data_IF_329149737155
#
_entry.id   IF_329149737155
#
_cell.length_a   1.000
_cell.length_b   1.000
_cell.length_c   1.000
_cell.angle_alpha   90.00
_cell.angle_beta   90.00
_cell.angle_gamma   90.00
#
_symmetry.space_group_name_H-M   'P 1'
#
loop_
_entity.id
_entity.type
_entity.pdbx_description
1 polymer ?
#
# COMPACT_ATOMS: atom_id res chain seq x y z
N UNK A 1 -65.95 -27.64 48.06
CA UNK A 1 -67.32 -27.56 48.02
C UNK A 1 -68.16 -27.85 46.52
N UNK A 2 -68.78 -28.86 46.77
CA UNK A 2 -70.29 -28.92 47.36
C UNK A 2 -71.11 -27.51 46.74
N UNK A 3 -72.27 -28.07 45.63
CA UNK A 3 -72.89 -28.50 45.41
C UNK A 3 -74.36 -27.94 44.24
N UNK A 4 -74.37 -28.33 43.28
CA UNK A 4 -75.91 -28.74 42.50
C UNK A 4 -77.33 -27.85 42.51
N UNK A 5 -77.81 -27.16 41.48
CA UNK A 5 -79.26 -27.87 41.74
C UNK A 5 -79.49 -27.62 40.32
N UNK A 6 -79.77 -28.33 39.24
CA UNK A 6 -80.13 -28.40 37.49
C UNK A 6 -81.47 -28.40 37.40
N UNK A 7 -82.27 -27.93 36.34
CA UNK A 7 -82.85 -27.45 35.76
C UNK A 7 -84.78 -28.32 35.88
N UNK A 8 -85.56 -27.51 35.13
CA UNK A 8 -86.12 -27.98 33.40
C UNK A 8 -87.45 -26.88 33.20
N UNK A 9 -88.06 -27.24 31.82
CA UNK A 9 -89.04 -26.73 31.36
C UNK A 9 -89.42 -26.76 30.02
N UNK A 10 -88.83 -27.83 29.38
CA UNK A 10 -90.34 -27.44 27.36
C UNK A 10 -91.31 -27.99 27.76
N UNK A 11 -91.52 -27.68 26.44
CA UNK A 11 -93.13 -28.35 26.17
C UNK A 11 -94.58 -27.38 26.50
N UNK A 12 -94.89 -26.59 25.46
CA UNK A 12 -96.48 -26.59 26.18
C UNK A 12 -96.74 -25.38 24.60
N UNK A 13 -96.86 -26.76 23.30
CA UNK A 13 -96.87 -26.02 22.17
C UNK A 13 -98.72 -26.92 21.64
N UNK A 14 -98.81 -27.72 22.36
CA UNK A 14 -100.15 -28.86 21.61
C UNK A 14 -101.34 -28.65 21.71
N UNK A 15 -101.73 -27.75 22.82
CA UNK A 15 -103.26 -27.84 23.77
C UNK A 15 -104.16 -26.97 23.30
N UNK A 16 -103.67 -25.78 22.81
CA UNK A 16 -104.67 -24.40 22.49
C UNK A 16 -105.29 -24.42 21.02
N UNK A 17 -105.11 -25.41 20.36
CA UNK A 17 -105.86 -25.80 19.07
C UNK A 17 -106.85 -26.26 18.86
N UNK A 18 -107.32 -27.04 19.42
CA UNK A 18 -108.34 -27.30 19.79
C UNK A 18 -109.80 -27.38 20.53
N UNK A 19 -109.76 -26.22 20.90
CA UNK A 19 -110.65 -25.13 21.99
C UNK A 19 -111.28 -24.77 21.08
N UNK A 20 -110.77 -23.72 20.29
CA UNK A 20 -111.03 -23.04 19.07
C UNK A 20 -112.12 -23.50 18.15
N UNK A 21 -111.90 -24.18 17.74
CA UNK A 21 -112.76 -25.44 16.80
C UNK A 21 -114.11 -25.75 17.00
N UNK A 22 -114.54 -25.83 18.50
CA UNK A 22 -115.96 -26.33 19.01
C UNK A 22 -116.34 -25.17 19.27
N UNK A 23 -116.27 -23.78 19.54
CA UNK A 23 -116.22 -22.64 19.75
C UNK A 23 -117.42 -21.87 18.28
N UNK A 24 -116.48 -22.31 17.59
CA UNK A 24 -116.93 -21.86 15.87
C UNK A 24 -117.77 -22.37 15.59
N UNK A 25 -118.28 -23.66 16.08
CA UNK A 25 -119.65 -24.51 15.51
C UNK A 25 -120.39 -24.02 16.33
N UNK A 26 -120.68 -23.94 17.22
CA UNK A 26 -121.40 -23.67 18.51
C UNK A 26 -121.65 -21.82 17.87
N UNK A 27 -121.20 -20.89 17.95
CA UNK A 27 -121.41 -20.00 17.27
C UNK A 27 -122.26 -19.95 15.89
N UNK A 28 -121.88 -20.53 14.60
CA UNK A 28 -122.84 -21.35 13.56
C UNK A 28 -124.12 -21.74 13.74
N UNK A 29 -124.28 -22.44 14.93
CA UNK A 29 -125.67 -22.64 15.19
C UNK A 29 -126.13 -21.72 15.86
N UNK A 30 -125.78 -20.65 16.75
CA UNK A 30 -126.29 -19.85 17.09
C UNK A 30 -126.75 -18.31 16.06
N UNK A 31 -126.56 -18.41 15.16
CA UNK A 31 -126.50 -17.49 13.63
C UNK A 31 -127.48 -18.10 12.75
N UNK A 32 -127.45 -19.57 12.65
CA UNK A 32 -128.64 -20.20 12.45
C UNK A 32 -130.30 -20.25 12.91
N UNK A 33 -130.34 -19.22 14.27
CA UNK A 33 -131.54 -19.61 14.44
C UNK A 33 -131.91 -17.83 14.84
N UNK A 34 -131.16 -16.76 14.59
CA UNK A 34 -131.67 -15.66 14.24
C UNK A 34 -132.81 -14.87 13.70
N UNK A 35 -133.47 -14.22 14.48
CA UNK A 35 -134.53 -13.84 13.69
C UNK A 35 -134.12 -12.36 12.68
N UNK A 36 -134.40 -12.47 11.59
CA UNK A 36 -133.95 -11.62 10.37
C UNK A 36 -134.37 -9.87 10.90
N UNK A 37 -133.30 -9.43 10.93
CA UNK A 37 -133.10 -7.85 11.14
C UNK A 37 -134.03 -7.16 10.30
N UNK A 38 -134.69 -6.41 10.41
CA UNK A 38 -135.72 -5.24 9.84
C UNK A 38 -134.59 -4.20 8.78
N UNK A 39 -134.74 -4.52 7.08
CA UNK A 39 -133.94 -3.91 6.44
C UNK A 39 -133.43 -1.81 6.59
N UNK A 40 -135.18 -1.58 7.27
CA UNK A 40 -135.00 -0.26 7.50
C UNK A 40 -134.37 0.26 8.68
N UNK A 41 -133.98 -0.38 9.85
CA UNK A 41 -133.02 -0.05 10.85
C UNK A 41 -131.12 -0.44 10.52
N UNK A 42 -131.00 -0.92 9.62
CA UNK A 42 -129.57 -1.07 8.76
C UNK A 42 -129.36 -0.27 8.52
N UNK A 43 -130.39 0.34 7.23
CA UNK A 43 -130.03 2.01 6.33
C UNK A 43 -129.54 3.24 7.41
N UNK A 44 -130.34 3.00 8.91
CA UNK A 44 -130.23 4.20 9.38
C UNK A 44 -128.94 3.83 10.05
N UNK A 45 -128.77 2.56 10.97
CA UNK A 45 -127.40 3.07 10.90
C UNK A 45 -126.09 3.14 10.47
N UNK A 46 -126.01 2.83 8.90
CA UNK A 46 -125.21 2.96 8.27
C UNK A 46 -125.02 4.12 7.91
N UNK A 47 -126.04 5.12 8.14
CA UNK A 47 -125.56 6.79 7.31
C UNK A 47 -125.39 7.39 9.21
N UNK A 48 -125.43 7.33 9.55
CA UNK A 48 -125.05 7.66 11.43
C UNK A 48 -123.11 7.14 11.05
N UNK A 49 -123.09 5.49 11.20
CA UNK A 49 -121.61 5.67 10.88
C UNK A 49 -120.97 6.24 9.72
N UNK A 50 -121.40 6.66 8.81
CA UNK A 50 -120.99 7.58 7.49
C UNK A 50 -120.65 9.01 8.60
N UNK A 51 -121.35 9.35 8.68
CA UNK A 51 -121.53 10.59 9.36
C UNK A 51 -120.45 10.87 10.52
N UNK A 52 -120.17 10.05 11.77
CA UNK A 52 -119.46 9.81 12.19
C UNK A 52 -118.21 9.49 11.92
N UNK A 53 -117.79 8.65 10.99
CA UNK A 53 -116.56 8.08 10.16
C UNK A 53 -116.22 9.46 9.61
N UNK A 54 -116.89 10.74 8.95
CA UNK A 54 -116.65 11.87 8.66
C UNK A 54 -115.93 12.55 9.97
N UNK A 55 -116.68 12.79 11.19
CA UNK A 55 -116.00 13.85 12.31
C UNK A 55 -114.90 13.21 12.89
N UNK A 56 -114.58 11.66 12.72
CA UNK A 56 -113.65 11.18 13.15
C UNK A 56 -112.45 11.18 12.53
N UNK A 57 -112.79 11.41 11.35
CA UNK A 57 -111.64 11.41 9.93
C UNK A 57 -111.02 13.19 10.34
N UNK A 58 -111.94 14.50 10.51
CA UNK A 58 -111.30 15.42 10.90
C UNK A 58 -110.72 15.66 11.97
N UNK A 59 -110.92 15.19 13.09
CA UNK A 59 -110.54 14.93 14.47
C UNK A 59 -109.44 14.33 14.57
N UNK A 60 -109.40 13.46 13.84
CA UNK A 60 -107.55 12.49 13.74
C UNK A 60 -107.10 13.66 12.73
N UNK A 61 -106.86 14.41 11.75
CA UNK A 61 -106.45 14.80 11.02
C UNK A 61 -105.71 16.34 11.90
N UNK A 62 -106.63 16.68 12.71
CA UNK A 62 -106.15 18.32 13.42
C UNK A 62 -105.23 17.34 14.70
N UNK A 63 -105.21 16.48 15.29
CA UNK A 63 -104.72 15.97 16.57
C UNK A 63 -103.49 15.23 15.22
N UNK A 64 -102.90 14.62 14.31
CA UNK A 64 -102.46 14.29 13.47
C UNK A 64 -101.32 15.20 13.36
N UNK A 65 -102.09 16.85 12.82
CA UNK A 65 -101.14 17.90 12.30
C UNK A 65 -100.57 18.66 13.58
N UNK A 66 -101.42 18.42 15.23
CA UNK A 66 -100.65 19.26 16.13
C UNK A 66 -99.65 18.12 17.07
N UNK A 67 -99.25 16.86 16.84
CA UNK A 67 -99.03 15.73 17.09
C UNK A 67 -97.33 16.03 15.98
N UNK A 68 -97.32 16.03 14.72
CA UNK A 68 -96.65 16.48 14.29
C UNK A 68 -95.74 18.03 14.11
N UNK A 69 -96.35 18.86 14.72
CA UNK A 69 -96.00 20.49 15.13
C UNK A 69 -95.08 19.90 16.38
N UNK A 70 -95.99 18.96 17.18
CA UNK A 70 -95.31 19.22 18.89
C UNK A 70 -93.41 18.13 17.96
N UNK A 71 -93.72 17.13 17.50
CA UNK A 71 -92.58 16.61 17.38
C UNK A 71 -91.74 17.10 16.40
N UNK A 72 -92.19 18.07 15.19
CA UNK A 72 -90.76 18.98 14.91
C UNK A 72 -90.31 19.84 15.69
N UNK A 73 -91.28 20.22 16.87
CA UNK A 73 -90.43 21.24 17.73
C UNK A 73 -89.85 20.33 18.59
N UNK A 74 -89.94 19.27 18.88
CA UNK A 74 -88.63 18.60 19.76
C UNK A 74 -87.88 18.21 18.73
N UNK A 75 -87.85 17.67 17.03
CA UNK A 75 -86.70 17.99 16.46
C UNK A 75 -85.84 18.92 16.31
N UNK A 76 -86.23 20.17 16.54
CA UNK A 76 -85.41 21.36 16.31
C UNK A 76 -84.83 21.59 17.38
N UNK A 77 -85.57 21.44 18.75
CA UNK A 77 -84.74 21.75 20.01
C UNK A 77 -83.90 20.63 20.30
N UNK A 78 -83.64 19.02 19.57
CA UNK A 78 -82.10 17.87 19.71
C UNK A 78 -81.52 18.72 18.84
N UNK A 79 -81.69 18.90 17.22
CA UNK A 79 -81.46 19.61 16.75
C UNK A 79 -79.91 20.43 17.25
N UNK A 80 -80.78 21.64 17.81
CA UNK A 80 -80.15 22.58 18.35
C UNK A 80 -79.19 22.45 19.18
N UNK A 81 -79.39 21.34 19.94
CA UNK A 81 -78.26 20.43 21.07
C UNK A 81 -77.53 20.13 20.84
N UNK A 82 -77.76 19.13 19.21
CA UNK A 82 -76.44 18.44 18.71
C UNK A 82 -75.73 19.69 18.24
N UNK A 83 -76.34 20.34 17.81
CA UNK A 83 -75.52 21.50 17.11
C UNK A 83 -74.51 22.12 17.99
N UNK A 84 -75.05 22.52 19.25
CA UNK A 84 -74.45 23.15 20.43
C UNK A 84 -73.27 22.10 20.97
N UNK A 85 -74.25 21.06 20.90
CA UNK A 85 -72.72 19.71 21.52
C UNK A 85 -71.55 20.15 20.32
N UNK A 86 -71.83 19.98 19.18
CA UNK A 86 -70.97 19.94 18.30
C UNK A 86 -69.76 20.94 18.04
N UNK A 87 -70.74 22.01 18.06
CA UNK A 87 -69.43 23.53 18.15
C UNK A 87 -68.62 23.35 19.32
N UNK A 88 -69.07 23.20 20.51
CA UNK A 88 -68.40 22.44 22.03
C UNK A 88 -66.80 21.34 21.53
N UNK A 89 -66.77 20.71 20.51
CA UNK A 89 -66.39 19.64 20.54
C UNK A 89 -65.06 20.47 19.36
N UNK A 90 -65.94 20.95 18.04
CA UNK A 90 -65.07 21.70 17.16
C UNK A 90 -64.18 22.83 17.88
N UNK A 91 -64.65 23.63 19.02
CA UNK A 91 -63.98 24.68 20.09
C UNK A 91 -62.96 23.39 20.76
N UNK A 92 -63.20 22.60 21.09
CA UNK A 92 -61.61 21.65 22.14
C UNK A 92 -61.12 21.32 20.72
N UNK A 93 -61.42 20.97 19.64
CA UNK A 93 -60.10 20.61 18.63
C UNK A 93 -59.58 21.48 17.89
N UNK A 94 -59.98 22.74 17.66
CA UNK A 94 -59.48 23.74 17.81
C UNK A 94 -58.89 24.32 18.69
N UNK A 95 -58.58 24.18 19.67
CA UNK A 95 -57.86 24.62 20.90
C UNK A 95 -56.86 23.38 20.91
N UNK A 96 -56.72 22.01 20.73
CA UNK A 96 -55.78 21.13 20.51
C UNK A 96 -54.74 20.87 19.51
N UNK A 97 -55.64 21.44 18.30
CA UNK A 97 -54.79 21.73 17.16
C UNK A 97 -53.89 23.05 17.46
N UNK A 98 -53.98 24.10 17.90
CA UNK A 98 -53.49 24.99 18.32
C UNK A 98 -52.41 24.64 19.31
N UNK A 99 -52.68 24.07 20.47
CA UNK A 99 -51.41 23.33 20.87
C UNK A 99 -50.73 22.41 20.28
N UNK A 100 -50.84 21.99 19.49
CA UNK A 100 -50.02 21.57 18.75
C UNK A 100 -49.43 21.78 17.75
N UNK A 101 -49.89 22.70 17.21
CA UNK A 101 -49.34 24.09 16.44
C UNK A 101 -48.17 24.61 17.00
N UNK A 102 -48.27 24.83 17.96
CA UNK A 102 -47.25 25.96 19.26
C UNK A 102 -46.54 25.03 19.73
N UNK A 103 -46.53 23.71 20.08
CA UNK A 103 -45.71 22.62 20.24
C UNK A 103 -44.73 22.61 19.11
N UNK A 104 -45.45 22.46 17.92
CA UNK A 104 -44.55 22.01 16.40
C UNK A 104 -43.74 23.27 16.81
N UNK A 105 -44.43 24.34 16.54
CA UNK A 105 -43.05 25.43 16.18
C UNK A 105 -42.06 25.59 16.68
N UNK A 106 -42.33 25.36 18.19
CA UNK A 106 -41.38 25.36 19.21
C UNK A 106 -39.75 24.67 18.63
N UNK A 107 -40.55 23.10 18.18
CA UNK A 107 -39.57 22.02 17.92
C UNK A 107 -39.14 21.86 16.59
N UNK A 108 -39.41 22.77 15.69
CA UNK A 108 -38.90 22.43 14.21
C UNK A 108 -37.46 23.26 13.92
N UNK A 109 -37.16 24.63 15.00
CA UNK A 109 -35.63 25.01 15.23
C UNK A 109 -34.75 24.17 15.75
N UNK A 110 -35.23 22.82 16.55
CA UNK A 110 -34.40 22.39 17.71
C UNK A 110 -33.89 21.28 16.70
N UNK A 111 -34.97 20.31 15.73
CA UNK A 111 -34.84 19.41 15.04
C UNK A 111 -33.95 19.80 13.66
N UNK A 112 -34.26 21.68 13.12
CA UNK A 112 -33.09 21.68 12.21
C UNK A 112 -31.82 22.32 12.34
N UNK A 113 -31.67 22.45 13.46
CA UNK A 113 -30.20 22.64 14.63
C UNK A 113 -29.55 21.46 14.65
N UNK A 114 -30.42 20.54 14.84
CA UNK A 114 -29.56 18.91 15.17
C UNK A 114 -29.76 18.40 13.87
N UNK A 115 -30.52 18.69 12.68
CA UNK A 115 -29.96 17.91 11.53
C UNK A 115 -29.41 18.83 11.14
N UNK A 116 -28.72 20.00 11.07
CA UNK A 116 -27.31 20.95 10.63
C UNK A 116 -26.56 20.50 11.11
N UNK A 117 -26.04 20.05 12.18
CA UNK A 117 -25.10 19.79 12.98
C UNK A 117 -24.94 18.34 13.01
N UNK A 118 -25.87 17.34 12.57
CA UNK A 118 -24.93 16.28 12.08
C UNK A 118 -24.76 16.71 10.70
N UNK A 119 -25.19 16.86 9.43
CA UNK A 119 -24.97 17.44 8.62
C UNK A 119 -23.41 17.35 8.19
N UNK A 120 -23.17 18.63 9.03
CA UNK A 120 -21.83 18.92 8.93
C UNK A 120 -20.92 18.07 9.90
N UNK A 121 -21.11 17.20 10.58
CA UNK A 121 -20.42 16.30 11.36
C UNK A 121 -20.36 15.10 10.56
N UNK A 122 -20.94 14.85 9.48
CA UNK A 122 -20.85 13.72 8.97
C UNK A 122 -19.96 14.21 7.32
N UNK A 123 -20.54 15.48 6.83
CA UNK A 123 -19.39 16.22 5.92
C UNK A 123 -18.13 16.16 6.12
N UNK A 124 -17.51 16.48 7.68
CA UNK A 124 -16.35 16.39 7.89
C UNK A 124 -15.30 14.62 8.54
N UNK A 125 -16.47 14.29 8.70
CA UNK A 125 -15.99 12.43 8.99
C UNK A 125 -15.65 11.84 7.41
N UNK A 126 -16.35 12.32 6.32
CA UNK A 126 -16.16 11.98 5.20
C UNK A 126 -15.24 12.57 4.62
N UNK A 127 -14.65 14.11 4.68
CA UNK A 127 -13.65 14.25 4.56
C UNK A 127 -12.43 13.79 4.98
N UNK A 128 -12.36 13.50 6.11
CA UNK A 128 -11.45 13.10 7.00
C UNK A 128 -11.28 11.45 6.31
N UNK A 129 -11.96 10.89 6.50
CA UNK A 129 -11.78 9.26 5.65
C UNK A 129 -11.17 9.49 4.23
N UNK A 130 -11.73 10.02 3.64
CA UNK A 130 -11.25 10.75 1.84
C UNK A 130 -9.88 10.78 2.08
N UNK A 131 -9.64 11.98 2.76
CA UNK A 131 -7.91 12.35 3.33
C UNK A 131 -6.90 11.19 3.65
N UNK A 132 -7.88 9.96 3.93
CA UNK A 132 -7.16 8.74 5.30
C UNK A 132 -6.89 7.84 3.84
N UNK A 133 -8.00 7.55 3.02
CA UNK A 133 -8.00 6.52 1.54
C UNK A 133 -6.97 7.01 0.16
N UNK A 134 -7.08 8.45 0.42
CA UNK A 134 -5.79 9.24 -0.30
C UNK A 134 -4.59 8.74 -0.12
N UNK A 135 -4.62 8.97 1.28
CA UNK A 135 -2.72 8.50 1.49
C UNK A 135 -2.72 7.49 1.54
N UNK A 136 -3.68 6.28 2.03
CA UNK A 136 -2.83 5.40 1.93
C UNK A 136 -2.78 4.80 0.41
N UNK A 137 -3.65 5.04 -0.31
CA UNK A 137 -3.89 4.47 -1.88
C UNK A 137 -1.99 5.37 -2.55
N UNK A 138 -1.91 6.46 -2.10
CA UNK A 138 -0.46 6.87 -2.48
C UNK A 138 0.70 5.83 -1.59
N UNK A 139 0.69 5.88 -0.35
CA UNK A 139 1.44 4.89 0.50
C UNK A 139 1.72 3.64 -0.37
N UNK A 140 0.62 2.78 -0.33
CA UNK A 140 0.54 1.51 -0.56
C UNK A 140 1.34 1.62 -2.60
N UNK A 141 0.69 2.55 -3.25
CA UNK A 141 1.77 2.65 -4.60
C UNK A 141 3.09 3.20 -4.69
N UNK A 142 3.82 3.76 -3.62
CA UNK A 142 4.71 3.80 -3.31
C UNK A 142 5.85 2.57 -2.73
N UNK A 143 5.15 2.13 -2.03
CA UNK A 143 5.24 0.34 -1.95
C UNK A 143 5.80 0.10 -2.75
N UNK A 144 4.71 -0.49 -3.61
CA UNK A 144 4.77 -1.34 -5.02
C UNK A 144 5.75 -1.01 -6.08
N UNK A 145 5.87 0.24 -5.97
CA UNK A 145 7.20 0.76 -7.09
C UNK A 145 8.59 0.07 -6.35
N UNK A 146 8.29 0.45 -5.33
CA UNK A 146 9.52 0.02 -4.22
C UNK A 146 9.86 -1.37 -4.34
N UNK A 147 8.78 -2.62 -4.55
CA UNK A 147 9.08 -4.07 -4.63
C UNK A 147 9.81 -4.09 -5.86
N UNK A 148 8.64 -3.36 -7.17
CA UNK A 148 9.27 -3.73 -8.36
C UNK A 148 10.67 -3.56 -8.68
N UNK A 149 11.14 -2.64 -7.91
CA UNK A 149 12.49 -2.18 -8.31
C UNK A 149 13.64 -3.41 -7.29
N UNK A 150 12.93 -3.75 -6.50
CA UNK A 150 13.53 -5.00 -5.95
C UNK A 150 13.73 -6.27 -6.66
N UNK A 151 12.38 -6.51 -6.99
CA UNK A 151 12.18 -7.48 -7.73
C UNK A 151 12.42 -7.45 -8.92
N UNK A 152 13.27 -6.50 -9.68
CA UNK A 152 13.98 -6.47 -11.00
C UNK A 152 15.48 -6.37 -10.57
N UNK A 153 15.91 -6.37 -9.45
CA UNK A 153 17.34 -6.38 -9.05
C UNK A 153 17.36 -7.74 -8.60
N UNK A 154 16.49 -8.71 -7.83
CA UNK A 154 16.75 -10.21 -7.67
C UNK A 154 16.55 -10.78 -9.09
N UNK A 155 15.58 -10.58 -10.11
CA UNK A 155 15.45 -11.34 -10.98
C UNK A 155 16.42 -10.79 -12.29
N UNK A 156 17.37 -10.17 -12.16
CA UNK A 156 17.94 -10.10 -13.05
C UNK A 156 19.14 -10.70 -12.95
N UNK A 157 19.54 -11.66 -14.40
CA UNK A 157 20.46 -12.34 -14.04
C UNK A 157 21.93 -11.34 -14.77
N UNK A 158 23.02 -11.41 -14.24
CA UNK A 158 24.32 -11.00 -13.88
C UNK A 158 24.91 -10.46 -15.16
N UNK A 159 24.75 -9.58 -15.93
CA UNK A 159 25.16 -9.08 -17.01
C UNK A 159 26.58 -8.97 -16.75
N UNK A 160 26.96 -10.66 -17.48
CA UNK A 160 27.99 -10.98 -17.51
C UNK A 160 29.02 -10.24 -18.26
N UNK A 161 28.60 -9.09 -19.07
CA UNK A 161 29.62 -8.30 -20.01
C UNK A 161 29.37 -7.02 -19.43
N UNK A 162 28.86 -6.47 -18.65
CA UNK A 162 28.88 -5.72 -17.46
C UNK A 162 30.27 -5.97 -16.45
N UNK A 163 30.28 -6.87 -15.94
CA UNK A 163 31.24 -7.95 -14.99
C UNK A 163 32.43 -7.89 -15.83
N UNK A 164 32.54 -8.70 -16.94
CA UNK A 164 33.82 -8.58 -17.37
C UNK A 164 34.27 -7.17 -17.78
N UNK A 165 33.68 -6.24 -18.43
CA UNK A 165 34.08 -5.12 -18.69
C UNK A 165 34.91 -4.20 -17.43
N UNK A 166 34.26 -4.32 -16.65
CA UNK A 166 34.51 -3.66 -15.11
C UNK A 166 35.07 -4.47 -13.78
N UNK A 167 35.19 -5.85 -14.04
CA UNK A 167 35.66 -6.32 -13.01
C UNK A 167 37.12 -7.10 -13.69
N UNK A 168 36.90 -7.55 -14.85
CA UNK A 168 38.17 -8.61 -15.44
C UNK A 168 39.03 -7.66 -16.34
N UNK A 169 38.65 -6.90 -17.21
CA UNK A 169 39.11 -6.37 -18.58
C UNK A 169 40.52 -5.32 -17.80
N UNK A 170 40.03 -4.65 -16.58
CA UNK A 170 40.83 -3.62 -15.70
C UNK A 170 42.45 -4.21 -15.39
N UNK A 171 41.77 -6.03 -14.80
CA UNK A 171 42.52 -6.50 -14.35
C UNK A 171 43.98 -6.99 -15.31
N UNK A 172 45.44 -6.96 -14.77
CA UNK A 172 46.25 -7.44 -15.99
C UNK A 172 47.51 -8.31 -15.68
N UNK A 173 48.10 -8.84 -16.39
CA UNK A 173 48.93 -9.55 -15.51
C UNK A 173 50.51 -8.92 -15.76
N UNK A 174 51.38 -8.95 -14.50
CA UNK A 174 52.84 -8.28 -14.73
C UNK A 174 53.75 -9.15 -14.91
N UNK A 175 54.87 -9.90 -15.63
CA UNK A 175 55.07 -10.80 -15.97
C UNK A 175 56.72 -10.23 -16.02
N UNK A 176 57.45 -10.98 -15.17
CA UNK A 176 59.48 -10.98 -15.33
C UNK A 176 59.87 -12.07 -15.51
N UNK A 177 61.05 -12.35 -15.41
CA UNK A 177 61.67 -13.94 -16.15
C UNK A 177 61.15 -14.79 -15.02
N UNK A 178 61.18 -14.33 -13.42
CA UNK A 178 60.95 -15.33 -12.56
C UNK A 178 59.80 -14.87 -11.77
N UNK A 179 58.90 -14.31 -11.85
CA UNK A 179 57.77 -13.99 -11.14
C UNK A 179 56.80 -13.31 -11.96
N UNK A 180 55.29 -13.63 -11.55
CA UNK A 180 54.34 -12.87 -12.09
C UNK A 180 53.06 -12.68 -10.66
N UNK A 181 52.64 -11.60 -11.04
CA UNK A 181 51.81 -10.77 -10.28
C UNK A 181 51.11 -10.43 -11.07
N UNK A 182 49.88 -9.52 -10.60
CA UNK A 182 48.71 -8.44 -11.23
C UNK A 182 48.85 -7.38 -11.40
N UNK A 183 47.95 -6.40 -11.85
CA UNK A 183 47.89 -4.88 -11.53
C UNK A 183 46.38 -4.60 -12.21
N UNK A 184 45.79 -3.43 -11.73
CA UNK A 184 44.93 -3.05 -12.04
C UNK A 184 44.71 -1.58 -12.96
N UNK A 185 44.34 -1.72 -14.41
CA UNK A 185 44.83 -0.34 -15.39
C UNK A 185 43.53 0.78 -14.31
N UNK A 186 43.67 1.66 -14.45
CA UNK A 186 43.01 2.70 -14.73
C UNK A 186 42.48 3.47 -15.60
N UNK A 187 41.47 4.29 -15.91
CA UNK A 187 41.00 4.58 -16.94
C UNK A 187 42.05 5.83 -17.55
N UNK A 188 41.74 5.42 -18.81
CA UNK A 188 42.68 5.99 -19.89
C UNK A 188 42.37 7.44 -19.85
N UNK A 189 43.73 8.48 -20.36
CA UNK A 189 43.64 9.68 -20.56
C UNK A 189 44.66 10.31 -21.13
N UNK A 190 44.13 10.96 -22.34
CA UNK A 190 44.34 11.52 -23.69
C UNK A 190 45.63 12.39 -22.50
N UNK A 191 46.35 12.51 -23.84
CA UNK A 191 48.09 13.42 -23.07
C UNK A 191 47.43 14.53 -24.10
N UNK A 192 46.70 16.16 -23.71
CA UNK A 192 46.61 17.05 -24.41
C UNK A 192 46.32 16.57 -25.98
N UNK A 193 46.81 17.49 -27.02
CA UNK A 193 46.32 17.37 -28.17
C UNK A 193 47.50 16.41 -29.07
N UNK A 194 47.87 15.38 -28.49
CA UNK A 194 48.97 14.59 -29.60
C UNK A 194 47.58 13.77 -29.43
N UNK A 195 48.15 12.36 -29.74
CA UNK A 195 47.56 10.71 -30.27
C UNK A 195 47.59 10.27 -29.23
N UNK A 196 48.70 10.54 -28.13
CA UNK A 196 48.82 9.49 -26.86
C UNK A 196 48.09 9.37 -26.08
N UNK A 197 47.59 8.50 -25.56
CA UNK A 197 47.40 7.36 -24.38
C UNK A 197 48.03 7.53 -23.12
N UNK A 198 47.42 8.06 -22.13
CA UNK A 198 48.38 7.45 -20.61
C UNK A 198 47.75 7.07 -19.79
N UNK A 199 47.76 5.85 -19.16
CA UNK A 199 47.19 5.11 -18.31
C UNK A 199 47.99 4.68 -17.18
N UNK A 200 47.07 5.10 -15.87
CA UNK A 200 47.92 4.80 -14.86
C UNK A 200 47.88 3.07 -14.63
N UNK A 201 48.31 2.80 -13.97
CA UNK A 201 48.46 1.30 -13.78
C UNK A 201 48.58 1.12 -11.51
N UNK A 202 47.70 -0.13 -10.90
CA UNK A 202 48.27 -0.07 -9.53
C UNK A 202 48.43 -1.50 -9.33
N UNK A 203 49.37 -1.44 -8.84
CA UNK A 203 49.98 -2.69 -8.04
C UNK A 203 50.32 -3.04 -6.76
N UNK A 204 50.97 -4.41 -6.50
CA UNK A 204 51.55 -4.82 -4.42
C UNK A 204 53.30 -4.11 -5.51
N UNK A 205 53.97 -3.35 -4.16
CA UNK A 205 55.23 -3.18 -4.48
C UNK A 205 56.16 -4.34 -4.93
N UNK A 206 55.70 -5.41 -3.85
CA UNK A 206 56.75 -6.46 -4.05
C UNK A 206 56.69 -6.79 -5.54
N UNK A 207 56.14 -7.24 -6.23
CA UNK A 207 55.56 -7.73 -7.52
C UNK A 207 56.43 -7.17 -8.58
N UNK A 208 56.61 -5.46 -8.68
CA UNK A 208 57.45 -4.91 -9.24
C UNK A 208 58.79 -4.58 -8.68
N UNK A 209 59.52 -4.70 -7.58
CA UNK A 209 60.41 -5.33 -6.93
C UNK A 209 60.74 -6.89 -7.48
N UNK A 210 59.84 -7.73 -7.32
CA UNK A 210 60.42 -9.46 -7.61
C UNK A 210 60.91 -9.05 -9.33
N UNK A 211 60.23 -8.56 -9.99
CA UNK A 211 60.02 -8.34 -11.48
C UNK A 211 61.59 -7.66 -11.76
N UNK A 212 62.24 -7.13 -11.18
CA UNK A 212 63.16 -5.95 -11.14
C UNK A 212 64.73 -7.20 -10.56
N UNK A 213 64.47 -7.83 -9.72
CA UNK A 213 64.97 -9.03 -9.38
C UNK A 213 66.41 -8.51 -8.10
N UNK A 214 66.34 -6.93 -8.34
CA UNK A 214 67.26 -6.42 -7.49
C UNK A 214 66.61 -4.71 -7.36
N UNK A 215 66.31 -3.95 -6.09
CA UNK A 215 65.54 -3.30 -5.65
C UNK A 215 66.65 -1.81 -6.30
N UNK A 216 67.77 -1.71 -6.97
CA UNK A 216 68.31 -0.59 -7.87
C UNK A 216 67.94 -0.64 -9.19
N UNK A 217 66.94 -1.69 -9.25
CA UNK A 217 66.73 -1.67 -10.73
C UNK A 217 65.73 -1.22 -11.09
N UNK A 218 64.87 0.82 -11.02
CA UNK A 218 64.17 0.86 -11.17
C UNK A 218 64.04 1.45 -12.14
N UNK A 219 64.38 1.40 -13.60
CA UNK A 219 64.51 2.03 -14.45
C UNK A 219 63.64 1.21 -15.88
N UNK A 220 63.96 -0.15 -15.34
CA UNK A 220 63.73 -0.85 -16.51
C UNK A 220 62.11 -0.93 -16.71
N UNK A 221 61.42 -1.12 -17.49
CA UNK A 221 60.01 -0.90 -17.87
C UNK A 221 59.59 -2.48 -17.58
N UNK A 222 58.15 -2.55 -16.86
CA UNK A 222 57.65 -3.70 -16.43
C UNK A 222 56.66 -4.15 -17.74
N UNK A 223 56.94 -5.19 -18.30
CA UNK A 223 55.60 -6.05 -19.21
C UNK A 223 54.29 -6.55 -18.27
N UNK A 224 53.42 -5.62 -19.32
CA UNK A 224 51.83 -5.65 -19.00
C UNK A 224 51.37 -6.88 -19.96
N UNK A 225 50.83 -7.35 -19.90
CA UNK A 225 49.78 -8.65 -20.45
C UNK A 225 48.25 -8.10 -20.34
N UNK A 226 47.85 -7.38 -21.14
CA UNK A 226 46.38 -6.85 -21.12
C UNK A 226 45.40 -8.13 -21.80
N UNK A 227 43.94 -8.25 -20.90
CA UNK A 227 43.34 -9.25 -21.66
C UNK A 227 42.18 -8.61 -22.37
N UNK A 228 41.38 -8.93 -23.72
CA UNK A 228 40.72 -8.64 -24.31
C UNK A 228 39.47 -9.17 -24.35
N UNK A 229 38.33 -8.94 -24.37
CA UNK A 229 37.25 -9.89 -24.08
C UNK A 229 37.14 -10.65 -25.22
N UNK A 230 37.56 -10.83 -26.60
CA UNK A 230 37.53 -11.61 -27.64
C UNK A 230 38.37 -12.89 -27.19
N UNK A 231 39.35 -12.76 -25.85
CA UNK A 231 40.87 -13.85 -25.69
C UNK A 231 41.76 -13.46 -26.51
N UNK A 232 42.14 -12.18 -27.26
CA UNK A 232 43.24 -11.05 -27.99
C UNK A 232 43.93 -10.96 -26.41
N UNK A 233 45.48 -10.87 -26.94
CA UNK A 233 46.33 -10.61 -25.70
C UNK A 233 47.27 -9.25 -26.25
N UNK A 234 47.16 -7.88 -25.75
CA UNK A 234 48.03 -7.12 -25.82
C UNK A 234 48.69 -6.77 -25.10
N UNK A 235 50.19 -6.82 -25.40
CA UNK A 235 51.95 -6.67 -24.64
C UNK A 235 51.78 -4.99 -24.54
N UNK A 236 52.15 -4.73 -23.50
CA UNK A 236 52.65 -3.63 -22.99
C UNK A 236 53.67 -3.34 -22.06
N UNK A 237 54.47 -1.97 -22.18
CA UNK A 237 55.00 -2.09 -20.98
C UNK A 237 54.77 -0.79 -20.06
N UNK A 238 55.06 -0.78 -18.71
CA UNK A 238 54.90 0.30 -17.76
C UNK A 238 55.72 1.00 -17.11
N UNK A 239 56.15 2.11 -16.60
CA UNK A 239 57.46 2.68 -16.00
C UNK A 239 56.47 3.10 -14.72
N UNK A 240 57.65 2.40 -14.10
CA UNK A 240 57.31 2.59 -12.29
C UNK A 240 57.22 4.22 -12.44
N UNK A 241 56.43 4.75 -11.90
CA UNK A 241 56.29 6.07 -11.05
C UNK A 241 56.60 6.35 -9.59
N UNK A 242 56.03 5.76 -8.84
CA UNK A 242 56.42 5.67 -7.38
C UNK A 242 55.50 4.63 -6.73
N UNK A 243 56.21 4.51 -5.69
CA UNK A 243 55.96 3.29 -4.58
C UNK A 243 55.92 3.65 -3.38
N UNK A 244 55.19 3.08 -2.53
CA UNK A 244 55.24 2.95 -0.86
C UNK A 244 55.62 1.43 -0.56
N UNK A 245 57.27 1.07 0.20
CA UNK A 245 57.42 -0.22 0.86
C UNK A 245 56.68 -0.61 1.88
N UNK A 246 56.12 0.54 3.05
CA UNK A 246 55.05 -0.04 4.16
C UNK A 246 53.94 -0.30 4.01
N UNK A 247 53.04 0.08 2.68
CA UNK A 247 51.90 -0.03 2.46
C UNK A 247 51.89 -1.13 1.21
N UNK A 248 52.96 -1.48 0.65
CA UNK A 248 52.84 -2.50 -0.49
C UNK A 248 52.82 -2.05 -1.95
N UNK A 249 52.78 -1.02 -2.22
CA UNK A 249 52.16 -0.54 -3.65
C UNK A 249 52.85 0.03 -4.24
N UNK A 250 52.43 -0.30 -5.26
CA UNK A 250 53.20 0.43 -7.01
C UNK A 250 52.57 1.56 -7.84
N UNK A 251 52.46 2.81 -7.80
CA UNK A 251 51.87 3.16 -9.10
C UNK A 251 52.86 3.29 -10.36
N UNK A 252 52.35 2.60 -11.44
CA UNK A 252 52.90 2.32 -12.62
C UNK A 252 52.41 3.10 -13.95
N UNK A 253 52.76 3.45 -14.94
CA UNK A 253 52.28 4.40 -16.51
C UNK A 253 52.69 3.78 -17.50
N UNK A 254 51.71 3.23 -17.96
CA UNK A 254 51.69 3.26 -19.67
C UNK A 254 51.53 4.25 -20.60
N UNK A 255 52.48 4.54 -21.68
CA UNK A 255 52.28 5.41 -22.21
C UNK A 255 51.93 4.67 -23.95
N UNK A 256 50.39 4.96 -24.18
CA UNK A 256 50.22 4.03 -25.30
C UNK A 256 49.42 4.90 -26.42
N UNK A 257 49.50 4.64 -27.85
CA UNK A 257 49.16 4.82 -29.01
C UNK A 257 47.95 4.26 -29.40
N UNK A 258 47.04 3.73 -28.48
CA UNK A 258 45.40 3.75 -28.41
C UNK A 258 44.81 3.47 -26.86
N UNK A 259 43.84 3.61 -26.42
CA UNK A 259 43.35 3.58 -25.29
C UNK A 259 43.25 2.26 -24.96
N UNK A 260 43.53 2.23 -23.50
CA UNK A 260 43.06 0.60 -22.77
C UNK A 260 41.60 0.45 -22.94
N UNK A 261 40.72 -0.61 -23.70
CA UNK A 261 39.71 -1.42 -23.83
C UNK A 261 38.92 -0.82 -22.42
N UNK A 262 39.48 -0.82 -21.24
CA UNK A 262 38.87 -1.47 -19.73
C UNK A 262 39.49 -0.62 -18.63
N UNK A 263 39.03 0.59 -18.15
CA UNK A 263 39.73 0.97 -16.48
C UNK A 263 38.72 0.88 -15.69
N UNK A 264 39.60 0.37 -14.58
CA UNK A 264 38.84 -0.17 -13.12
C UNK A 264 38.01 1.30 -12.63
N UNK A 265 37.10 0.92 -12.30
CA UNK A 265 36.22 2.29 -11.37
C UNK A 265 36.54 2.31 -10.27
N UNK A 266 36.63 3.49 -9.36
CA UNK A 266 37.48 3.66 -8.01
C UNK A 266 36.78 4.02 -7.47
N UNK A 267 36.58 3.22 -6.20
CA UNK A 267 35.38 4.00 -4.99
C UNK A 267 35.85 5.28 -4.46
N UNK A 268 34.93 5.85 -3.86
CA UNK A 268 35.18 7.45 -3.62
C UNK A 268 35.52 6.84 -1.78
N UNK A 269 36.21 7.65 -1.33
CA UNK A 269 36.51 8.04 -0.19
C UNK A 269 35.60 7.26 0.90
N UNK A 270 34.30 8.51 0.76
CA UNK A 270 33.30 7.71 1.16
C UNK A 270 32.66 6.63 1.67
N UNK A 271 32.88 5.74 0.46
CA UNK A 271 32.14 4.65 -0.05
C UNK A 271 33.31 3.34 0.86
N UNK A 272 34.64 3.93 0.57
CA UNK A 272 35.57 3.44 1.33
C UNK A 272 35.15 3.47 3.35
N UNK A 273 35.26 4.58 3.53
CA UNK A 273 35.05 4.62 4.80
C UNK A 273 34.01 4.03 5.14
N UNK A 274 32.85 3.48 4.33
CA UNK A 274 31.84 3.19 4.65
C UNK A 274 30.94 1.89 4.46
N UNK A 275 32.90 0.96 4.39
CA UNK A 275 32.97 -0.43 4.21
C UNK A 275 32.76 -1.25 5.43
N UNK A 276 32.06 -2.34 5.19
CA UNK A 276 31.56 -2.97 6.61
C UNK A 276 32.04 -4.42 6.31
N UNK A 277 32.27 -5.18 7.37
CA UNK A 277 32.37 -6.74 7.57
C UNK A 277 31.16 -7.33 6.90
N UNK A 278 31.24 -7.99 6.26
CA UNK A 278 30.38 -8.93 5.39
C UNK A 278 29.59 -7.96 3.75
N UNK A 279 30.11 -7.34 3.63
CA UNK A 279 30.43 -6.36 2.57
C UNK A 279 30.80 -7.24 1.35
N UNK A 280 29.97 -7.65 0.02
CA UNK A 280 30.21 -8.69 -0.84
C UNK A 280 31.76 -8.05 -1.68
N UNK A 281 32.55 -8.85 -2.09
CA UNK A 281 33.64 -8.39 -3.15
C UNK A 281 33.82 -9.34 -4.41
N UNK A 282 34.36 -8.75 -5.23
CA UNK A 282 35.45 -9.79 -6.21
C UNK A 282 36.66 -9.70 -5.68
N UNK A 283 37.44 -10.42 -5.62
CA UNK A 283 38.90 -10.99 -6.18
C UNK A 283 39.28 -11.19 -7.47
N UNK A 284 39.95 -10.38 -7.76
CA UNK A 284 40.22 -10.42 -9.31
C UNK A 284 41.70 -10.21 -10.07
N UNK A 285 42.54 -11.36 -9.93
CA UNK A 285 44.21 -11.48 -10.52
C UNK A 285 44.39 -12.75 -11.01
N UNK A 286 45.60 -12.72 -11.65
CA UNK A 286 46.35 -13.65 -12.51
C UNK A 286 47.47 -15.05 -11.84
N UNK A 287 46.12 -15.78 -10.73
CA UNK A 287 46.91 -16.42 -10.25
C UNK A 287 47.85 -17.37 -10.99
N UNK A 288 48.78 -17.51 -10.32
CA UNK A 288 49.94 -18.76 -11.53
C UNK A 288 50.03 -18.51 -12.86
N UNK A 289 50.13 -17.00 -12.92
CA UNK A 289 50.09 -16.95 -14.61
C UNK A 289 49.00 -16.73 -15.52
N UNK A 290 48.04 -17.40 -14.43
CA UNK A 290 47.02 -17.88 -15.63
C UNK A 290 46.52 -16.16 -15.77
N UNK A 291 45.22 -16.34 -16.87
CA UNK A 291 44.58 -15.36 -17.04
C UNK A 291 43.80 -14.52 -15.58
N UNK A 292 42.95 -13.17 -15.60
CA UNK A 292 42.40 -13.06 -14.89
C UNK A 292 41.10 -13.41 -14.25
N UNK A 293 41.39 -14.15 -13.18
CA UNK A 293 40.16 -14.68 -12.55
C UNK A 293 39.56 -14.37 -11.33
N UNK A 294 38.27 -13.69 -11.77
CA UNK A 294 36.98 -13.30 -10.75
C UNK A 294 36.77 -14.64 -8.93
N UNK A 295 37.29 -14.39 -8.03
CA UNK A 295 36.88 -15.25 -7.47
C UNK A 295 35.42 -14.29 -6.36
N UNK A 296 34.56 -14.94 -5.84
CA UNK A 296 33.26 -13.82 -5.11
C UNK A 296 34.05 -14.46 -3.31
N UNK A 297 33.88 -13.39 -2.70
CA UNK A 297 33.36 -13.54 -1.09
C UNK A 297 33.27 -12.13 -0.50
N UNK A 298 33.60 -11.71 0.95
CA UNK A 298 33.33 -10.78 1.40
C UNK A 298 34.68 -10.24 2.69
N UNK A 299 34.55 -8.70 2.53
CA UNK A 299 35.20 -8.50 3.59
C UNK A 299 34.91 -9.43 4.86
N UNK A 300 35.97 -9.89 5.36
CA UNK A 300 36.11 -10.43 6.89
C UNK A 300 36.64 -9.37 7.92
N UNK A 301 37.56 -8.34 7.57
CA UNK A 301 38.08 -7.56 8.40
C UNK A 301 38.65 -6.53 8.16
N UNK A 302 38.37 -5.27 8.58
CA UNK A 302 38.64 -4.05 8.15
C UNK A 302 39.83 -3.18 8.27
N UNK A 303 39.96 -3.84 9.97
CA UNK A 303 41.10 -3.08 10.68
C UNK A 303 41.69 -4.75 11.31
N UNK A 304 42.58 -5.74 9.90
CA UNK A 304 43.99 -6.63 10.56
C UNK A 304 45.16 -5.60 10.41
N UNK A 305 45.56 -5.64 11.62
CA UNK A 305 47.33 -5.62 11.78
C UNK A 305 48.08 -6.45 11.57
N UNK A 306 49.31 -6.48 10.48
CA UNK A 306 50.27 -7.42 10.32
C UNK A 306 51.35 -6.42 10.22
N UNK A 307 52.25 -6.75 10.78
CA UNK A 307 53.82 -6.21 11.38
C UNK A 307 53.74 -4.68 11.04
N UNK A 308 52.51 -4.13 11.80
CA UNK A 308 52.42 -2.73 11.85
C UNK A 308 51.67 -2.18 10.76
N UNK A 309 51.31 -2.59 9.96
CA UNK A 309 50.62 -2.11 8.26
C UNK A 309 48.79 -2.52 8.63
N UNK A 310 47.77 -2.13 8.50
CA UNK A 310 47.05 -1.95 8.15
C UNK A 310 46.46 -2.66 6.92
N UNK A 311 45.72 -3.86 7.07
CA UNK A 311 45.23 -4.47 5.73
C UNK A 311 43.44 -4.69 6.10
N UNK A 312 43.39 -4.97 5.46
CA UNK A 312 41.48 -5.75 5.06
C UNK A 312 42.08 -7.07 5.24
N UNK A 313 40.98 -8.04 5.83
CA UNK A 313 40.83 -9.41 4.84
C UNK A 313 39.89 -9.87 4.61
N UNK A 314 39.92 -10.66 3.08
CA UNK A 314 39.00 -10.91 2.68
C UNK A 314 38.77 -12.44 2.15
N UNK A 315 37.36 -12.87 2.14
CA UNK A 315 37.10 -14.10 1.98
C UNK A 315 37.48 -15.31 0.65
N UNK A 316 37.74 -14.20 -0.38
CA UNK A 316 37.48 -14.53 -1.71
C UNK A 316 39.00 -15.25 -1.88
N UNK A 317 38.60 -16.30 -2.21
CA UNK A 317 39.60 -17.30 -2.76
C UNK A 317 40.73 -17.21 -3.38
N UNK A 318 42.00 -16.34 -2.68
CA UNK A 318 43.04 -16.57 -3.54
C UNK A 318 44.20 -17.08 -3.41
N UNK A 319 45.33 -17.26 -4.79
CA UNK A 319 46.34 -17.61 -4.88
C UNK A 319 47.56 -16.89 -5.05
N UNK A 320 49.03 -17.32 -5.14
CA UNK A 320 50.15 -16.80 -4.82
C UNK A 320 49.77 -16.34 -6.62
N UNK A 321 50.03 -15.17 -7.15
CA UNK A 321 50.29 -14.55 -8.53
C UNK A 321 48.87 -13.36 -8.48
N UNK A 322 47.90 -13.95 -7.22
CA UNK A 322 46.93 -12.32 -7.08
C UNK A 322 47.83 -11.12 -6.68
N UNK A 323 48.48 -11.43 -5.93
CA UNK A 323 49.49 -10.19 -5.65
C UNK A 323 49.28 -8.93 -6.60
N UNK A 324 48.85 -7.33 -6.47
CA UNK A 324 49.02 -6.20 -7.30
C UNK A 324 46.49 -6.31 -7.83
N UNK A 325 46.50 -7.31 -7.65
CA UNK A 325 44.79 -7.43 -8.43
C UNK A 325 44.39 -6.68 -7.15
N UNK A 326 43.17 -6.47 -8.07
CA UNK A 326 42.21 -5.58 -7.75
C UNK A 326 41.05 -6.86 -6.87
N UNK A 327 40.83 -5.56 -5.24
CA UNK A 327 39.34 -6.20 -4.80
C UNK A 327 38.37 -5.00 -5.25
N UNK A 328 37.26 -5.63 -5.93
CA UNK A 328 35.96 -4.82 -6.12
C UNK A 328 34.34 -5.29 -4.98
N UNK A 329 33.90 -4.14 -5.42
CA UNK A 329 32.69 -3.90 -4.63
C UNK A 329 31.79 -5.50 -5.85
N UNK A 330 31.10 -6.12 -5.11
CA UNK A 330 30.16 -7.11 -5.86
C UNK A 330 29.26 -6.34 -6.24
N UNK A 331 28.71 -5.40 -6.35
CA UNK A 331 27.29 -4.50 -6.49
C UNK A 331 27.66 -3.41 -7.61
N UNK A 332 28.83 -2.46 -6.92
CA UNK A 332 29.19 -1.44 -7.71
C UNK A 332 30.28 -1.82 -8.85
N UNK A 333 31.24 -2.92 -8.43
CA UNK A 333 32.16 -2.83 -9.10
C UNK A 333 33.11 -2.09 -9.28
N UNK A 334 33.07 -1.38 -8.10
CA UNK A 334 34.13 -0.19 -7.67
C UNK A 334 35.62 -1.15 -6.84
N UNK A 335 36.75 -0.58 -7.58
CA UNK A 335 37.74 -0.90 -6.79
C UNK A 335 37.81 -0.03 -5.12
N UNK A 336 37.85 -0.99 -4.53
CA UNK A 336 37.93 -0.87 -2.90
C UNK A 336 39.59 -0.96 -2.75
N UNK A 337 40.18 -1.82 -2.66
CA UNK A 337 41.38 -2.29 -2.40
C UNK A 337 42.64 -3.30 -2.87
N UNK A 338 43.83 -3.03 -3.20
CA UNK A 338 44.92 -3.63 -3.80
C UNK A 338 45.21 -5.34 -3.28
N UNK A 339 45.02 -6.33 -3.83
CA UNK A 339 45.63 -7.00 -2.94
C UNK A 339 47.24 -7.45 -3.09
N UNK A 340 47.31 -7.80 -1.24
CA UNK A 340 48.74 -7.76 -1.22
C UNK A 340 49.37 -8.86 -1.04
N UNK A 341 48.73 -9.60 0.01
CA UNK A 341 49.51 -10.99 0.01
C UNK A 341 48.42 -11.48 0.58
N UNK A 342 48.75 -13.37 0.55
CA UNK A 342 48.08 -14.59 1.44
C UNK A 342 48.40 -14.59 2.69
N UNK A 343 47.61 -15.10 3.57
CA UNK A 343 47.98 -15.59 5.03
C UNK A 343 48.42 -17.13 4.57
N UNK A 344 49.75 -17.36 5.43
CA UNK A 344 50.23 -18.12 5.51
C UNK A 344 50.36 -19.37 7.28
N UNK A 345 50.21 -20.21 7.09
CA UNK A 345 50.44 -20.56 8.52
C UNK A 345 51.42 -22.02 8.40
N UNK A 346 52.18 -22.10 9.75
CA UNK A 346 53.42 -23.06 9.74
C UNK A 346 54.63 -22.55 9.37
N UNK A 347 55.24 -22.89 10.18
CA UNK A 347 56.90 -22.24 10.03
C UNK A 347 58.18 -22.94 9.24
N UNK A 348 57.67 -24.27 9.16
CA UNK A 348 58.58 -24.92 8.65
C UNK A 348 57.74 -25.65 7.14
N UNK A 349 56.73 -25.61 7.18
CA UNK A 349 56.19 -25.74 5.90
C UNK A 349 54.73 -25.32 5.97
N UNK A 350 54.94 -23.70 5.01
CA UNK A 350 54.04 -22.81 4.99
C UNK A 350 52.77 -22.91 4.30
N UNK A 351 51.84 -23.45 4.70
CA UNK A 351 50.12 -23.71 4.00
C UNK A 351 49.94 -22.31 4.03
N UNK A 352 49.40 -22.03 2.71
CA UNK A 352 48.46 -21.19 2.19
C UNK A 352 47.15 -21.06 2.57
N UNK A 353 46.17 -20.37 2.80
CA UNK A 353 44.82 -20.13 3.23
C UNK A 353 44.27 -19.59 2.63
N UNK A 354 43.83 -20.10 1.34
CA UNK A 354 43.30 -19.08 0.32
C UNK A 354 42.18 -18.22 0.27
N UNK A 355 41.49 -18.15 1.61
CA UNK A 355 40.83 -17.51 2.16
C UNK A 355 40.55 -16.50 3.11
N UNK A 356 42.38 -16.65 3.36
CA UNK A 356 42.58 -15.41 3.93
C UNK A 356 43.51 -14.55 3.22
N UNK A 357 42.84 -13.95 2.24
CA UNK A 357 43.72 -12.52 1.43
C UNK A 357 43.65 -11.85 2.56
N UNK A 358 45.33 -11.10 2.19
CA UNK A 358 45.36 -9.25 2.78
C UNK A 358 45.39 -8.75 1.27
N UNK A 359 44.52 -7.17 1.58
CA UNK A 359 44.30 -5.86 0.70
C UNK A 359 44.80 -4.84 1.53
N UNK A 360 45.33 -3.81 0.38
CA UNK A 360 45.64 -2.79 1.27
C UNK A 360 44.34 -1.60 0.56
N UNK A 361 43.48 -0.92 1.76
CA UNK A 361 42.64 -0.42 0.86
C UNK A 361 42.82 0.27 0.61
N UNK A 362 42.36 0.70 -0.29
CA UNK A 362 42.20 2.14 -1.56
C UNK A 362 42.36 3.55 -0.64
N UNK A 363 41.84 3.72 0.33
CA UNK A 363 41.76 4.83 1.38
C UNK A 363 43.47 5.16 1.78
N UNK A 364 43.95 4.32 2.56
CA UNK A 364 45.52 4.10 2.38
C UNK A 364 46.15 4.77 1.11
N UNK A 365 46.10 4.16 -0.05
CA UNK A 365 46.39 4.51 -1.31
C UNK A 365 46.03 5.65 -1.54
N UNK A 366 45.08 6.33 -1.43
CA UNK A 366 45.04 7.90 -1.67
C UNK A 366 45.40 8.83 -0.83
N UNK A 367 45.52 8.47 0.69
CA UNK A 367 46.39 8.80 1.35
C UNK A 367 47.69 9.28 0.77
N UNK A 368 48.66 8.27 0.57
CA UNK A 368 50.01 7.96 -0.23
C UNK A 368 50.06 9.06 -1.41
N UNK A 369 49.18 8.54 -2.50
CA UNK A 369 49.29 9.46 -3.59
C UNK A 369 49.36 10.94 -3.72
N UNK A 370 48.15 11.36 -2.05
CA UNK A 370 48.41 12.68 -2.05
C UNK A 370 49.05 13.43 -1.76
N UNK A 371 49.84 12.63 -0.58
CA UNK A 371 51.18 12.81 0.00
C UNK A 371 52.49 13.14 -0.57
N UNK A 372 52.45 12.04 -2.10
CA UNK A 372 53.47 12.46 -3.08
C UNK A 372 53.40 13.29 -4.22
N UNK A 373 52.29 14.40 -3.93
CA UNK A 373 52.08 14.93 -5.00
C UNK A 373 50.97 14.32 -6.11
N UNK A 374 50.84 13.60 -6.33
CA UNK A 374 50.18 12.95 -7.57
C UNK A 374 48.47 12.82 -7.28
N UNK A 375 48.32 13.55 -6.01
CA UNK A 375 46.41 13.49 -6.04
C UNK A 375 45.77 13.63 -7.46
N UNK A 376 46.57 14.51 -8.71
CA UNK A 376 45.98 14.52 -9.97
C UNK A 376 45.92 13.70 -10.41
N UNK A 377 46.92 12.40 -10.04
CA UNK A 377 46.46 10.75 -10.58
C UNK A 377 45.45 10.57 -9.74
N UNK A 378 44.61 9.17 -10.51
CA UNK A 378 43.08 9.15 -10.52
C UNK A 378 42.79 9.16 -9.33
N UNK A 379 42.06 10.20 -8.26
CA UNK A 379 41.50 10.84 -7.32
C UNK A 379 40.38 10.94 -8.44
N UNK A 380 38.67 10.44 -6.90
CA UNK A 380 37.46 10.34 -7.47
C UNK A 380 37.21 11.60 -7.77
N UNK A 381 38.08 13.01 -7.70
CA UNK A 381 36.83 14.08 -7.85
C UNK A 381 37.10 14.66 -9.41
N UNK A 382 37.12 13.44 -10.19
CA UNK A 382 36.47 14.03 -11.47
C UNK A 382 34.98 13.47 -11.76
N UNK A 383 34.78 12.42 -10.60
CA UNK A 383 33.03 11.89 -10.79
C UNK A 383 32.20 12.81 -10.32
N UNK A 384 32.47 13.42 -9.04
CA UNK A 384 31.36 14.70 -8.28
C UNK A 384 31.08 16.10 -9.43
N UNK A 385 32.24 16.19 -10.67
CA UNK A 385 31.93 17.06 -11.88
C UNK A 385 30.61 16.31 -12.61
N UNK A 386 30.49 15.42 -12.88
CA UNK A 386 29.94 14.49 -13.84
C UNK A 386 28.29 14.08 -13.14
N UNK A 387 28.03 14.22 -12.20
CA UNK A 387 26.94 14.18 -11.05
C UNK A 387 26.11 16.13 -11.60
N UNK A 388 27.10 16.59 -11.15
CA UNK A 388 26.51 18.01 -11.22
C UNK A 388 25.95 18.62 -12.64
N UNK A 389 26.74 18.25 -13.70
CA UNK A 389 26.37 18.64 -15.32
C UNK A 389 25.31 17.46 -14.95
N UNK A 390 24.97 16.39 -15.05
CA UNK A 390 23.93 15.69 -15.17
C UNK A 390 21.99 16.33 -14.83
N UNK A 391 21.89 16.82 -13.09
CA UNK A 391 21.48 17.56 -12.41
C UNK A 391 21.11 18.84 -12.91
N UNK A 392 22.11 19.93 -13.72
CA UNK A 392 22.02 20.70 -14.15
C UNK A 392 20.98 20.68 -15.70
N UNK A 393 21.38 19.47 -16.16
CA UNK A 393 20.65 19.32 -17.69
C UNK A 393 19.17 18.59 -17.79
N UNK A 394 19.38 18.24 -16.16
CA UNK A 394 17.90 17.91 -16.11
C UNK A 394 16.94 18.44 -15.63
N UNK A 395 17.08 19.87 -15.29
CA UNK A 395 16.85 21.45 -14.91
C UNK A 395 15.94 22.11 -15.95
N UNK A 396 16.33 21.77 -17.31
CA UNK A 396 16.47 22.30 -18.59
C UNK A 396 15.28 21.51 -19.14
N UNK A 397 14.23 20.78 -19.48
CA UNK A 397 13.51 20.18 -19.74
C UNK A 397 12.56 20.00 -19.18
#
# INVERSE_FOLDING_TARGET
MKRYLLPAGLAFVGWLGLQETQSLRRQLEELARAPRADPAEVDALEHELRQVGTELADAKFRIERDQAKVELARRVLALEAKLSDADCRLDAQGSRLSTWEDQWTDLEPEIDSRLAELKVGLEERWRSLDELTTNAARAASEDRARLERLDMRIASEPDRGRMWDELVGPVVQLAGDSTVGSGVLLESRRLGETSKWRTHLLTAWHVVRDIYGSPDRTDEPVPVKIYLRDGALRHETAKLIAHDVDLDVALLVLECDEPVPCGAKLATRQRLIDSRIFDGVYAVGCPLGNDPIPTRGEVAAIEHVVEGTHYWMVSAPTYIGNSGGGIFDAESHELLAIFSKIYTHGSLRSTIVPHMGLATPLLAVYDWLEKEGLASAPTSSDAERVQSSVAAASAQH
#
